data_IF_194339760066
#
_entry.id   IF_194339760066
#
_cell.length_a   1.000
_cell.length_b   1.000
_cell.length_c   1.000
_cell.angle_alpha   90.00
_cell.angle_beta   90.00
_cell.angle_gamma   90.00
#
_symmetry.space_group_name_H-M   'P 1'
#
loop_
_entity.id
_entity.type
_entity.pdbx_description
1 polymer ?
#
# COMPACT_ATOMS: atom_id res chain seq x y z
N UNK A 1 -11.12 -9.68 4.18
CA UNK A 1 -10.53 -10.64 4.13
C UNK A 1 -11.26 -10.87 2.90
N UNK A 2 -9.51 -11.95 2.74
CA UNK A 2 -9.77 -12.43 1.17
C UNK A 2 -9.10 -13.68 1.31
N UNK A 3 -9.55 -14.59 0.79
CA UNK A 3 -9.25 -16.19 1.12
C UNK A 3 -8.71 -16.41 -0.74
N UNK A 4 -7.11 -16.76 -0.57
CA UNK A 4 -6.84 -17.32 -2.31
C UNK A 4 -5.94 -19.04 -1.89
N UNK A 5 -6.38 -19.36 -2.75
CA UNK A 5 -5.77 -20.63 -2.98
C UNK A 5 -4.26 -20.55 -4.18
N UNK A 6 -3.64 -21.43 -3.17
CA UNK A 6 -1.86 -21.65 -4.39
C UNK A 6 -1.21 -22.93 -3.32
N UNK A 7 -0.90 -24.03 -4.56
CA UNK A 7 -0.60 -25.42 -4.43
C UNK A 7 -1.41 -26.06 -3.60
N UNK A 8 -2.91 -25.82 -4.26
CA UNK A 8 -4.17 -26.70 -3.18
C UNK A 8 -4.03 -25.73 -2.15
N UNK A 9 -3.68 -25.47 -1.33
CA UNK A 9 -3.43 -24.76 0.03
C UNK A 9 -4.49 -23.51 0.04
N UNK A 10 -5.03 -23.42 1.20
CA UNK A 10 -5.96 -21.96 1.51
C UNK A 10 -5.37 -21.28 2.29
N UNK A 11 -5.18 -19.91 2.24
CA UNK A 11 -4.70 -19.01 2.73
C UNK A 11 -5.56 -17.63 2.74
N UNK A 12 -5.57 -17.42 4.14
CA UNK A 12 -6.34 -16.11 4.44
C UNK A 12 -5.46 -14.98 4.21
N UNK A 13 -6.06 -13.86 4.00
CA UNK A 13 -5.76 -11.84 3.66
C UNK A 13 -6.38 -11.48 4.16
N UNK A 14 -5.69 -10.37 5.24
CA UNK A 14 -6.41 -9.74 5.84
C UNK A 14 -5.71 -8.45 6.57
N UNK A 15 -5.82 -7.07 6.28
CA UNK A 15 -5.36 -6.04 6.52
C UNK A 15 -6.12 -5.61 8.42
N UNK A 16 -5.30 -6.27 9.21
CA UNK A 16 -5.64 -5.79 10.47
C UNK A 16 -4.50 -5.31 11.44
N UNK A 17 -4.65 -5.12 12.94
CA UNK A 17 -3.80 -4.73 13.76
C UNK A 17 -2.66 -5.27 13.42
N UNK A 18 -2.46 -6.55 13.45
CA UNK A 18 -1.34 -7.47 12.92
C UNK A 18 -0.55 -6.38 11.79
N UNK A 19 -1.27 -6.23 10.33
CA UNK A 19 -0.47 -5.74 9.39
C UNK A 19 -0.29 -4.49 9.97
N UNK A 20 -1.17 -3.59 10.79
CA UNK A 20 -0.47 -2.37 11.11
C UNK A 20 1.04 -2.41 11.82
N UNK A 21 0.48 -3.57 13.14
CA UNK A 21 2.22 -3.67 13.47
C UNK A 21 3.06 -3.54 12.92
N UNK A 22 3.18 -3.65 11.51
CA UNK A 22 4.09 -3.67 10.40
C UNK A 22 4.57 -2.74 9.92
N UNK A 23 6.03 -1.84 11.06
CA UNK A 23 5.81 -0.53 9.97
C UNK A 23 6.46 -0.52 8.77
N UNK A 24 6.88 -1.28 8.01
CA UNK A 24 7.23 -1.29 6.83
C UNK A 24 5.86 -1.24 6.26
N UNK A 25 4.42 -2.06 6.29
CA UNK A 25 3.70 -1.62 5.90
C UNK A 25 2.78 0.05 5.44
N UNK A 26 2.82 0.01 6.88
CA UNK A 26 2.19 1.71 6.97
C UNK A 26 2.76 2.60 6.70
N UNK A 27 4.27 2.69 6.44
CA UNK A 27 5.40 3.05 5.98
C UNK A 27 5.00 3.83 4.20
N UNK A 28 4.92 2.22 3.62
CA UNK A 28 4.65 1.86 1.84
C UNK A 28 3.31 2.66 1.75
N UNK A 29 2.58 2.25 2.63
CA UNK A 29 1.04 2.95 2.41
C UNK A 29 0.86 4.58 2.18
N UNK A 30 2.00 4.73 3.25
CA UNK A 30 1.98 6.21 3.96
C UNK A 30 2.69 7.03 2.67
N UNK A 31 3.91 6.01 1.99
CA UNK A 31 4.31 7.11 0.75
C UNK A 31 3.62 6.62 -0.49
N UNK A 32 3.12 5.99 -0.79
CA UNK A 32 2.23 5.62 -1.86
C UNK A 32 1.17 7.23 -2.14
N UNK A 33 0.68 6.85 -1.37
CA UNK A 33 -0.65 8.36 -0.65
C UNK A 33 0.24 9.55 -0.62
N UNK A 34 1.59 9.31 -0.49
CA UNK A 34 2.25 11.27 -0.54
C UNK A 34 3.14 11.12 -1.83
N UNK A 35 3.16 10.59 -2.43
CA UNK A 35 3.99 9.99 -3.94
C UNK A 35 2.48 10.46 -4.71
N UNK A 36 1.45 10.01 -4.47
CA UNK A 36 0.51 10.42 -5.72
C UNK A 36 -0.36 11.56 -5.37
N UNK A 37 -0.53 11.81 -4.39
CA UNK A 37 -0.55 13.59 -4.14
C UNK A 37 0.29 14.49 -4.61
N UNK A 38 1.90 14.10 -4.33
CA UNK A 38 2.71 15.11 -5.12
C UNK A 38 2.94 14.77 -6.72
N UNK A 39 2.82 13.32 -7.34
CA UNK A 39 2.29 13.66 -8.51
C UNK A 39 1.53 13.94 -9.64
N UNK A 40 0.45 14.03 -8.66
CA UNK A 40 -0.37 14.88 -9.47
C UNK A 40 0.07 16.68 -9.90
N UNK A 41 0.76 17.03 -8.70
CA UNK A 41 1.11 18.52 -8.92
C UNK A 41 2.43 18.64 -10.07
N UNK A 42 3.30 17.61 -9.84
CA UNK A 42 4.13 17.32 -10.97
C UNK A 42 3.23 17.10 -12.19
N UNK A 43 2.73 16.98 -12.58
CA UNK A 43 2.00 16.24 -13.63
C UNK A 43 1.31 17.83 -14.39
N UNK A 44 0.90 18.78 -13.20
CA UNK A 44 0.36 19.57 -14.03
C UNK A 44 1.55 20.75 -14.19
N UNK A 45 2.24 20.77 -13.68
CA UNK A 45 3.59 21.29 -14.09
C UNK A 45 4.31 20.92 -15.68
N UNK A 46 3.46 20.09 -16.37
CA UNK A 46 4.46 19.82 -17.97
C UNK A 46 5.80 19.32 -17.81
N UNK A 47 6.26 19.02 -16.42
CA UNK A 47 7.68 18.13 -16.53
C UNK A 47 7.60 16.77 -16.63
N UNK A 48 8.00 16.73 -18.02
CA UNK A 48 8.27 15.13 -18.76
C UNK A 48 9.15 14.62 -18.08
N UNK A 49 10.18 14.69 -17.69
CA UNK A 49 11.92 14.32 -16.98
C UNK A 49 10.56 13.81 -15.40
N UNK A 50 10.55 14.85 -14.92
CA UNK A 50 9.71 14.45 -13.17
C UNK A 50 9.00 13.25 -13.51
N UNK A 51 8.08 13.14 -14.40
CA UNK A 51 7.02 12.38 -14.77
C UNK A 51 7.12 11.30 -14.83
N UNK A 52 8.72 10.80 -15.81
CA UNK A 52 9.34 9.73 -16.44
C UNK A 52 10.43 8.93 -15.26
N UNK A 53 11.09 9.68 -14.31
CA UNK A 53 11.46 9.33 -13.34
C UNK A 53 10.90 8.65 -12.36
N UNK A 54 9.43 9.04 -11.76
CA UNK A 54 8.35 8.80 -10.72
C UNK A 54 7.98 7.54 -11.62
N UNK A 55 7.89 7.73 -12.99
CA UNK A 55 7.45 6.07 -13.54
C UNK A 55 8.24 4.97 -13.24
N UNK A 56 9.56 5.43 -13.21
CA UNK A 56 10.85 4.43 -13.11
C UNK A 56 10.48 4.50 -11.77
N UNK A 57 10.73 5.00 -10.92
CA UNK A 57 10.56 4.59 -9.33
C UNK A 57 9.34 3.98 -9.27
N UNK A 58 8.47 4.56 -9.68
CA UNK A 58 7.52 3.52 -8.85
C UNK A 58 7.42 2.32 -9.36
N UNK A 59 8.09 1.69 -10.94
CA UNK A 59 8.00 0.72 -11.43
C UNK A 59 9.11 -0.39 -10.72
N UNK A 60 10.41 0.48 -10.49
CA UNK A 60 11.38 -0.22 -9.92
C UNK A 60 11.05 -0.75 -8.40
N UNK A 61 10.11 0.01 -7.35
CA UNK A 61 9.67 -0.11 -6.41
C UNK A 61 8.80 -1.10 -5.99
N UNK A 62 7.93 -1.44 -7.50
CA UNK A 62 6.46 -2.12 -6.89
C UNK A 62 7.08 -3.74 -6.76
N UNK A 63 8.21 -4.67 -6.99
CA UNK A 63 8.00 -5.56 -6.51
C UNK A 63 8.55 -5.58 -5.14
N UNK A 64 9.69 -4.92 -4.99
CA UNK A 64 9.40 -5.03 -3.01
C UNK A 64 8.30 -4.27 -1.81
N UNK A 65 7.25 -3.46 -2.60
CA UNK A 65 5.89 -2.66 -2.22
C UNK A 65 5.16 -4.25 -2.26
N UNK A 66 4.85 -4.46 -3.52
CA UNK A 66 3.89 -5.82 -3.13
C UNK A 66 4.53 -6.91 -1.63
N UNK A 67 5.42 -7.29 -2.18
CA UNK A 67 6.04 -8.31 -1.01
C UNK A 67 5.49 -7.73 0.45
N UNK A 68 5.97 -6.58 0.27
CA UNK A 68 5.75 -5.62 1.66
C UNK A 68 4.42 -6.19 2.12
N UNK A 69 3.33 -5.86 1.35
CA UNK A 69 2.08 -5.82 1.53
C UNK A 69 1.38 -7.12 1.63
N UNK A 70 1.76 -8.26 0.70
CA UNK A 70 1.05 -9.27 0.78
C UNK A 70 1.59 -10.02 2.07
N UNK A 71 2.39 -10.29 2.61
CA UNK A 71 3.48 -10.38 3.58
C UNK A 71 2.65 -9.51 5.24
N UNK A 72 1.95 -8.34 5.01
CA UNK A 72 1.60 -8.09 6.09
C UNK A 72 0.23 -8.29 6.09
N UNK A 73 -0.78 -8.91 4.69
CA UNK A 73 -1.92 -9.59 4.55
C UNK A 73 -2.03 -10.97 5.03
N UNK A 74 -0.26 -11.72 5.28
CA UNK A 74 -0.78 -13.11 5.75
C UNK A 74 -0.75 -13.32 7.33
N UNK A 75 0.23 -11.81 8.39
CA UNK A 75 0.39 -11.78 9.39
C UNK A 75 -0.78 -12.32 10.30
N UNK A 76 -1.74 -12.13 10.25
CA UNK A 76 -2.92 -12.64 11.50
C UNK A 76 -3.27 -13.75 11.54
N UNK A 77 -3.24 -14.74 10.35
CA UNK A 77 -4.00 -15.87 10.21
C UNK A 77 -2.62 -16.92 9.70
N UNK A 78 -1.39 -16.01 9.02
CA UNK A 78 -0.09 -16.81 9.36
C UNK A 78 0.74 -16.95 9.62
N UNK A 79 1.21 -15.58 10.38
CA UNK A 79 2.33 -15.33 11.01
C UNK A 79 2.65 -15.79 12.28
N UNK A 80 3.57 -15.70 12.92
CA UNK A 80 3.96 -16.44 13.82
C UNK A 80 3.04 -16.58 15.29
N UNK A 81 1.90 -15.61 15.19
CA UNK A 81 1.07 -15.11 16.01
C UNK A 81 -0.21 -16.26 15.40
N UNK A 82 -0.34 -16.37 14.24
CA UNK A 82 -1.50 -16.92 13.38
C UNK A 82 -0.93 -18.99 13.22
N UNK A 83 -1.39 -19.29 12.33
CA UNK A 83 -0.90 -20.89 12.34
C UNK A 83 0.49 -21.15 12.19
N UNK A 84 1.34 -20.11 11.99
CA UNK A 84 3.12 -20.37 12.00
C UNK A 84 3.68 -20.48 10.30
N UNK A 85 2.55 -20.87 9.63
CA UNK A 85 3.38 -21.20 8.39
C UNK A 85 4.35 -20.17 7.48
N UNK A 86 4.17 -19.21 8.21
CA UNK A 86 4.82 -17.93 7.52
C UNK A 86 5.58 -17.12 8.41
N UNK A 87 6.99 -17.50 8.50
CA UNK A 87 7.78 -17.12 9.62
C UNK A 87 8.44 -15.73 9.32
N UNK A 88 8.67 -15.49 8.06
CA UNK A 88 9.03 -14.08 7.47
C UNK A 88 8.78 -13.82 6.56
N UNK A 89 9.57 -12.99 5.94
CA UNK A 89 9.58 -12.11 4.34
C UNK A 89 9.79 -13.26 3.26
N UNK A 90 11.06 -14.24 4.02
CA UNK A 90 11.44 -15.21 2.76
C UNK A 90 10.25 -16.34 2.48
N UNK A 91 9.22 -16.75 3.53
CA UNK A 91 8.34 -17.36 3.26
C UNK A 91 7.40 -16.91 2.44
N UNK A 92 6.91 -15.48 2.82
CA UNK A 92 5.95 -14.88 1.66
C UNK A 92 6.62 -13.98 0.53
N UNK A 93 7.77 -14.35 0.48
CA UNK A 93 8.34 -14.37 -1.34
C UNK A 93 7.89 -15.11 -1.90
N UNK A 94 8.55 -16.66 -0.74
CA UNK A 94 8.56 -18.02 -1.75
C UNK A 94 6.46 -17.58 -2.13
N UNK A 95 5.79 -17.74 -1.17
CA UNK A 95 4.62 -17.79 -1.71
C UNK A 95 3.93 -16.85 -2.42
N UNK A 96 4.33 -15.57 -2.72
CA UNK A 96 3.96 -14.51 -3.48
C UNK A 96 4.59 -15.27 -5.28
N UNK A 97 5.46 -15.38 -5.22
CA UNK A 97 6.27 -15.93 -6.58
C UNK A 97 5.16 -17.33 -7.35
N UNK A 98 4.93 -18.34 -5.92
CA UNK A 98 4.01 -19.37 -6.28
C UNK A 98 2.79 -18.87 -6.96
N UNK A 99 2.33 -18.02 -6.05
CA UNK A 99 0.86 -17.34 -6.16
C UNK A 99 0.69 -16.20 -7.71
N UNK A 100 1.90 -15.46 -8.36
CA UNK A 100 2.04 -15.22 -9.23
C UNK A 100 2.05 -16.23 -10.81
N UNK A 101 3.42 -17.42 -10.32
CA UNK A 101 3.31 -18.06 -11.37
C UNK A 101 1.84 -18.87 -11.57
N UNK A 102 1.68 -19.33 -10.28
CA UNK A 102 -0.06 -20.19 -10.64
C UNK A 102 -1.31 -19.59 -11.17
N UNK A 103 -1.37 -18.40 -10.90
CA UNK A 103 -2.28 -17.69 -11.42
C UNK A 103 -2.59 -16.32 -12.27
N UNK A 104 -1.12 -16.40 -12.81
CA UNK A 104 -0.68 -15.81 -14.22
C UNK A 104 -0.25 -14.46 -13.73
N UNK A 105 -0.25 -13.60 -12.73
CA UNK A 105 -0.61 -12.20 -12.03
C UNK A 105 1.02 -11.74 -12.53
N UNK A 106 0.68 -10.37 -12.57
CA UNK A 106 2.01 -9.54 -12.16
C UNK A 106 2.20 -8.84 -10.91
N UNK A 107 3.22 -8.41 -10.76
CA UNK A 107 3.33 -7.38 -9.15
C UNK A 107 1.90 -6.20 -9.30
N UNK A 108 2.20 -5.86 -10.60
CA UNK A 108 0.62 -4.76 -10.33
C UNK A 108 -0.31 -5.49 -9.88
N UNK A 109 -0.73 -6.28 -10.51
CA UNK A 109 -2.35 -6.92 -10.38
C UNK A 109 -2.03 -7.70 -9.01
N UNK A 110 -1.10 -8.16 -8.19
CA UNK A 110 -1.45 -8.55 -6.76
C UNK A 110 -1.05 -7.42 -6.19
N UNK A 111 -0.69 -6.04 -6.28
CA UNK A 111 -0.66 -4.65 -5.97
C UNK A 111 -2.38 -4.17 -5.89
N UNK A 112 -2.78 -3.89 -6.89
CA UNK A 112 -4.22 -3.86 -7.18
C UNK A 112 -5.42 -4.66 -5.69
N UNK A 113 -4.66 -5.85 -6.01
CA UNK A 113 -5.67 -6.58 -5.48
C UNK A 113 -5.46 -6.46 -3.58
N UNK A 114 -3.86 -6.07 -3.33
CA UNK A 114 -3.60 -5.67 -2.19
C UNK A 114 -4.43 -4.10 -1.51
N UNK A 115 -4.21 -3.31 -2.44
CA UNK A 115 -5.20 -2.14 -2.56
C UNK A 115 -6.41 -2.01 -1.94
N UNK A 116 -7.39 -2.66 -2.98
CA UNK A 116 -8.67 -3.24 -2.32
C UNK A 116 -8.99 -4.11 -1.77
N UNK A 117 -8.19 -4.64 -1.06
CA UNK A 117 -8.30 -5.61 0.26
C UNK A 117 -7.82 -4.61 1.39
N UNK A 118 -7.37 -3.35 1.40
CA UNK A 118 -7.13 -2.44 2.24
C UNK A 118 -7.90 -1.88 2.26
N UNK A 119 -9.40 -1.40 1.82
CA UNK A 119 -10.32 -0.65 1.57
C UNK A 119 -11.21 -1.28 2.53
N UNK A 120 -11.31 -2.51 1.67
CA UNK A 120 -12.28 -3.20 2.17
C UNK A 120 -12.57 -3.70 3.46
N UNK A 121 -11.05 -4.06 4.00
CA UNK A 121 -11.15 -4.35 5.56
C UNK A 121 -11.10 -2.91 6.56
N UNK A 122 -11.20 -1.61 5.83
CA UNK A 122 -11.15 -0.51 6.15
C UNK A 122 -9.29 -0.40 7.55
N UNK A 123 -8.85 -0.65 6.11
CA UNK A 123 -7.22 -0.35 7.14
C UNK A 123 -6.90 0.79 7.09
N UNK A 124 -7.15 1.84 6.21
CA UNK A 124 -6.86 3.34 5.86
C UNK A 124 -7.19 4.36 6.83
N UNK A 125 -8.27 3.87 7.48
CA UNK A 125 -9.01 4.55 8.79
C UNK A 125 -8.60 3.81 9.77
N UNK A 126 -7.90 2.28 9.98
CA UNK A 126 -7.45 1.83 11.04
C UNK A 126 -6.30 2.61 11.54
N UNK A 127 -5.23 2.80 10.44
CA UNK A 127 -4.11 3.75 10.47
C UNK A 127 -4.15 5.11 10.76
N UNK A 128 -5.64 5.76 10.34
CA UNK A 128 -5.68 7.03 10.87
C UNK A 128 -5.34 7.79 9.51
N UNK A 129 -5.05 6.91 8.08
CA UNK A 129 -4.36 8.11 6.85
C UNK A 129 -5.67 8.43 6.61
N UNK A 130 -6.91 8.25 6.50
CA UNK A 130 -8.04 9.46 6.32
C UNK A 130 -8.05 10.57 7.15
N UNK A 131 -7.15 10.80 8.16
CA UNK A 131 -7.48 11.64 9.36
C UNK A 131 -6.53 12.84 8.83
N UNK A 132 -5.44 12.24 8.50
CA UNK A 132 -4.03 12.38 8.12
C UNK A 132 -4.55 13.51 6.84
N UNK A 133 -5.12 12.67 5.78
CA UNK A 133 -5.04 13.38 4.73
C UNK A 133 -6.23 14.63 4.75
N UNK A 134 -7.18 14.30 5.46
CA UNK A 134 -8.28 15.57 5.64
C UNK A 134 -7.52 16.63 6.47
N UNK A 135 -6.77 16.31 7.68
CA UNK A 135 -5.75 17.49 8.06
C UNK A 135 -4.76 18.27 7.31
N UNK A 136 -4.20 17.68 6.40
CA UNK A 136 -3.60 18.23 5.28
C UNK A 136 -4.34 19.00 4.15
N UNK A 137 -5.51 18.47 3.74
CA UNK A 137 -6.18 19.00 2.67
C UNK A 137 -6.42 20.73 3.71
N UNK A 138 -7.03 20.53 5.04
CA UNK A 138 -7.46 21.47 5.83
C UNK A 138 -6.32 22.75 5.81
N UNK A 139 -4.89 22.13 6.32
CA UNK A 139 -4.22 23.08 6.43
C UNK A 139 -3.74 23.98 4.72
N UNK A 140 -3.79 23.45 3.84
CA UNK A 140 -3.93 24.03 2.31
C UNK A 140 -5.04 24.87 2.25
N UNK A 141 -6.18 24.41 2.64
CA UNK A 141 -7.58 25.26 2.47
C UNK A 141 -7.58 26.38 3.23
N UNK A 142 -6.40 26.22 4.72
CA UNK A 142 -6.38 27.28 5.62
C UNK A 142 -5.38 28.82 4.95
N UNK A 143 -3.92 27.92 4.86
CA UNK A 143 -3.17 28.79 3.93
C UNK A 143 -3.72 29.53 2.77
N UNK A 144 -4.39 29.07 2.53
CA UNK A 144 -4.78 29.30 0.66
C UNK A 144 -5.79 30.87 1.49
N UNK A 145 -6.53 30.06 2.60
CA UNK A 145 -7.35 31.23 2.86
C UNK A 145 -6.68 32.60 3.48
N UNK A 146 -6.17 32.38 4.20
CA UNK A 146 -5.29 33.14 4.69
C UNK A 146 -4.76 34.39 4.01
N UNK A 147 -3.93 33.73 2.99
CA UNK A 147 -3.10 34.78 1.60
C UNK A 147 -4.25 35.24 1.14
N UNK A 148 -5.38 35.01 1.02
CA UNK A 148 -6.55 35.62 0.11
C UNK A 148 -7.12 36.41 0.82
N UNK A 149 -6.87 36.28 2.35
CA UNK A 149 -7.53 37.57 3.48
C UNK A 149 -6.08 38.13 3.66
N UNK A 150 -5.31 38.43 3.45
CA UNK A 150 -4.41 39.42 3.39
C UNK A 150 -3.85 40.21 1.80
N UNK A 151 -4.55 39.57 0.59
CA UNK A 151 -4.63 40.70 -0.32
C UNK A 151 -6.27 41.52 -0.58
N UNK A 152 -7.05 41.16 0.44
CA UNK A 152 -8.58 42.32 0.38
C UNK A 152 -8.52 42.69 1.66
#
# INVERSE_FOLDING_TARGET
MKKITINKKEYTLVYSIEASLYDECTESVMNMFIKAGMGKGAAEENDTEAAVDALVETVANLPQRTLTLFYAALLEHHGPEGDGSIQGMSDAKKLLAEYLKEKKKSFRDVMEEMMDLMGKDHFFELIGLDKITSSLEEEVKSEVGANTSEQS
#
